data_IF_641260572481
#
_entry.id   IF_641260572481
#
_cell.length_a   1.000
_cell.length_b   1.000
_cell.length_c   1.000
_cell.angle_alpha   90.00
_cell.angle_beta   90.00
_cell.angle_gamma   90.00
#
_symmetry.space_group_name_H-M   'P 1'
#
loop_
_entity.id
_entity.type
_entity.pdbx_description
1 polymer ?
#
# COMPACT_ATOMS: atom_id res chain seq x y z
N UNK A 1 -38.06 -43.45 44.25
CA UNK A 1 -37.88 -42.05 43.43
C UNK A 1 -36.37 -42.12 42.86
N UNK A 2 -36.21 -42.46 41.87
CA UNK A 2 -35.11 -42.15 40.87
C UNK A 2 -35.22 -40.76 40.17
N UNK A 3 -33.83 -40.25 40.03
CA UNK A 3 -33.41 -38.85 39.50
C UNK A 3 -33.18 -39.36 38.36
N UNK A 4 -33.86 -38.25 37.18
CA UNK A 4 -33.13 -38.27 36.09
C UNK A 4 -32.12 -37.24 36.15
N UNK A 5 -31.34 -37.86 35.75
CA UNK A 5 -30.23 -36.97 34.98
C UNK A 5 -30.23 -36.93 33.55
N UNK A 6 -31.18 -35.77 33.49
CA UNK A 6 -30.43 -34.91 31.83
C UNK A 6 -29.17 -35.12 31.39
N UNK A 7 -28.88 -35.84 30.35
CA UNK A 7 -27.36 -35.81 29.27
C UNK A 7 -27.77 -34.44 28.76
N UNK A 8 -26.73 -33.79 29.09
CA UNK A 8 -26.48 -32.26 27.95
C UNK A 8 -25.42 -32.88 27.24
N UNK A 9 -25.56 -33.03 26.08
CA UNK A 9 -24.92 -33.55 24.68
C UNK A 9 -24.16 -32.02 24.53
N UNK A 10 -23.24 -32.27 24.51
CA UNK A 10 -21.93 -31.00 24.18
C UNK A 10 -21.70 -31.26 22.55
N UNK A 11 -22.55 -30.37 21.87
CA UNK A 11 -22.43 -30.75 20.66
C UNK A 11 -20.74 -29.44 19.92
N UNK A 12 -19.72 -29.77 19.77
CA UNK A 12 -18.82 -29.28 19.72
C UNK A 12 -18.88 -29.40 18.10
N UNK A 13 -19.47 -28.98 17.43
CA UNK A 13 -19.16 -28.80 16.14
C UNK A 13 -18.26 -28.00 15.35
N UNK A 14 -17.35 -28.56 15.36
CA UNK A 14 -15.41 -28.46 14.68
C UNK A 14 -16.35 -28.12 13.19
N UNK A 15 -16.62 -26.27 13.08
CA UNK A 15 -16.70 -26.40 11.96
C UNK A 15 -15.46 -26.20 11.11
N UNK A 16 -15.78 -27.46 10.06
CA UNK A 16 -14.72 -27.12 8.91
C UNK A 16 -14.78 -26.01 8.30
N UNK A 17 -13.36 -25.49 8.36
CA UNK A 17 -13.09 -24.56 7.58
C UNK A 17 -13.88 -24.59 6.00
N UNK A 18 -14.94 -23.60 5.69
CA UNK A 18 -15.25 -23.47 4.22
C UNK A 18 -14.02 -22.87 3.95
N UNK A 19 -13.35 -23.92 2.12
CA UNK A 19 -12.55 -22.97 1.48
C UNK A 19 -13.17 -22.07 0.79
N UNK A 20 -11.64 -21.17 1.19
CA UNK A 20 -11.62 -20.08 0.76
C UNK A 20 -12.28 -20.41 -0.68
N UNK A 21 -13.35 -19.41 -1.60
CA UNK A 21 -13.56 -19.16 -2.82
C UNK A 21 -11.89 -18.82 -3.25
N UNK A 22 -12.10 -19.54 -4.63
CA UNK A 22 -11.11 -18.91 -5.77
C UNK A 22 -11.76 -18.09 -5.99
N UNK A 23 -10.42 -16.69 -6.57
CA UNK A 23 -10.35 -15.82 -7.15
C UNK A 23 -10.70 -16.29 -8.97
N UNK A 24 -11.46 -14.95 -9.31
CA UNK A 24 -11.82 -14.80 -11.01
C UNK A 24 -10.72 -14.76 -11.81
N UNK A 25 -10.22 -16.05 -12.74
CA UNK A 25 -9.44 -15.99 -13.74
C UNK A 25 -9.28 -14.35 -14.28
N UNK A 26 -8.36 -13.85 -14.22
CA UNK A 26 -8.20 -12.69 -15.37
C UNK A 26 -8.80 -12.43 -16.56
N UNK A 27 -8.91 -13.92 -17.09
CA UNK A 27 -9.70 -13.15 -18.72
C UNK A 27 -11.38 -13.43 -18.27
N UNK A 28 -11.85 -13.29 -17.09
CA UNK A 28 -13.41 -14.09 -16.94
C UNK A 28 -13.53 -12.49 -16.34
N UNK A 29 -12.27 -11.72 -15.70
CA UNK A 29 -12.62 -10.05 -14.96
C UNK A 29 -14.11 -9.62 -15.93
N UNK A 30 -13.51 -9.37 -17.25
CA UNK A 30 -14.88 -8.01 -17.93
C UNK A 30 -16.35 -8.70 -18.03
N UNK A 31 -16.23 -9.94 -17.33
CA UNK A 31 -17.76 -10.52 -17.89
C UNK A 31 -18.25 -10.70 -16.97
N UNK A 32 -17.27 -11.40 -15.27
CA UNK A 32 -18.13 -11.50 -13.96
C UNK A 32 -18.42 -10.43 -12.96
N UNK A 33 -16.86 -8.96 -13.19
CA UNK A 33 -17.18 -8.40 -12.22
C UNK A 33 -17.89 -6.95 -13.33
N UNK A 34 -19.02 -6.47 -12.61
CA UNK A 34 -19.69 -5.28 -12.75
C UNK A 34 -18.90 -4.02 -12.90
N UNK A 35 -18.68 -3.08 -14.34
CA UNK A 35 -18.52 -1.92 -14.44
C UNK A 35 -19.60 -1.24 -13.12
N UNK A 36 -18.77 0.38 -13.01
CA UNK A 36 -19.76 1.17 -12.17
C UNK A 36 -19.36 2.31 -12.87
N UNK A 37 -20.15 3.06 -13.55
CA UNK A 37 -19.63 4.74 -13.81
C UNK A 37 -20.21 5.24 -11.84
N UNK A 38 -19.32 6.84 -11.71
CA UNK A 38 -19.58 7.43 -10.82
C UNK A 38 -21.06 7.56 -10.41
N UNK A 39 -21.69 7.45 -9.35
CA UNK A 39 -23.02 8.04 -8.81
C UNK A 39 -23.13 9.46 -8.06
N UNK A 40 -21.80 9.89 -7.58
CA UNK A 40 -21.88 11.20 -6.92
C UNK A 40 -20.71 12.20 -7.73
N UNK A 41 -21.15 13.23 -7.23
CA UNK A 41 -19.92 14.10 -7.93
C UNK A 41 -18.64 13.82 -6.85
N UNK A 42 -17.18 13.77 -7.13
CA UNK A 42 -16.60 14.38 -6.12
C UNK A 42 -16.28 14.65 -5.32
N UNK A 43 -16.37 14.84 -3.68
CA UNK A 43 -16.34 16.07 -3.39
C UNK A 43 -15.61 17.21 -2.63
N UNK A 44 -16.00 18.37 -2.91
CA UNK A 44 -15.47 19.25 -3.17
C UNK A 44 -15.27 19.73 -2.02
N UNK A 45 -15.81 19.12 -0.65
CA UNK A 45 -15.37 19.15 0.55
C UNK A 45 -14.03 19.97 1.23
N UNK A 46 -13.62 20.35 1.70
CA UNK A 46 -12.31 20.39 2.52
C UNK A 46 -11.83 19.13 3.09
N UNK A 47 -10.69 18.91 3.01
CA UNK A 47 -9.88 17.49 3.14
C UNK A 47 -9.62 18.08 4.65
N UNK A 48 -9.90 16.99 5.30
CA UNK A 48 -8.65 17.26 6.89
C UNK A 48 -7.60 17.15 6.59
N UNK A 49 -6.57 17.88 6.43
CA UNK A 49 -4.96 18.38 6.22
C UNK A 49 -4.24 18.60 7.73
N UNK A 50 -3.23 17.26 8.19
CA UNK A 50 -3.02 17.75 9.18
C UNK A 50 -1.17 18.19 8.81
N UNK A 51 -1.10 19.40 9.51
CA UNK A 51 0.51 19.84 9.54
C UNK A 51 1.24 19.60 10.69
N UNK A 52 2.42 20.10 10.72
CA UNK A 52 3.21 19.62 11.37
C UNK A 52 4.51 20.98 11.55
N UNK A 53 4.39 21.61 12.49
CA UNK A 53 5.27 22.91 12.32
C UNK A 53 5.99 22.65 13.37
N UNK A 54 7.44 23.73 13.13
CA UNK A 54 8.21 24.07 14.43
C UNK A 54 8.01 25.50 14.25
N UNK A 55 8.27 25.86 15.43
CA UNK A 55 8.22 27.24 15.95
C UNK A 55 8.59 27.25 17.51
N UNK A 56 8.98 28.80 18.09
CA UNK A 56 9.20 29.37 19.24
C UNK A 56 7.83 29.51 20.13
N UNK A 57 6.93 29.86 19.44
CA UNK A 57 5.74 29.84 20.33
C UNK A 57 4.27 29.30 19.35
N UNK A 58 3.22 29.06 20.11
CA UNK A 58 2.54 29.07 19.44
C UNK A 58 1.55 29.42 18.54
N UNK A 59 1.04 28.83 17.41
CA UNK A 59 0.48 30.11 16.22
C UNK A 59 -0.75 30.58 16.54
N UNK A 60 -1.13 31.42 17.57
CA UNK A 60 -2.14 32.05 18.20
C UNK A 60 -3.57 32.05 16.92
N UNK A 61 -4.13 31.77 15.70
CA UNK A 61 -4.93 31.91 15.28
C UNK A 61 -5.46 30.63 14.47
N UNK A 62 -4.93 29.59 15.12
CA UNK A 62 -5.20 28.46 14.46
C UNK A 62 -6.26 28.01 15.24
N UNK A 63 -7.71 27.34 15.02
CA UNK A 63 -8.76 26.55 15.85
C UNK A 63 -8.33 25.22 16.71
N UNK A 64 -7.53 24.80 15.90
CA UNK A 64 -7.10 23.30 16.08
C UNK A 64 -5.50 22.72 16.35
N UNK A 65 -4.89 23.33 17.19
CA UNK A 65 -3.30 23.71 17.56
C UNK A 65 -3.22 22.83 18.62
N UNK A 66 -2.63 21.38 18.78
CA UNK A 66 -1.69 20.41 19.82
C UNK A 66 -0.14 20.82 19.74
N UNK A 67 0.28 20.66 20.86
CA UNK A 67 1.94 20.11 20.92
C UNK A 67 2.00 19.20 20.67
N UNK A 68 2.76 18.83 20.03
CA UNK A 68 3.31 17.40 19.91
C UNK A 68 4.61 16.99 20.20
N UNK A 69 5.45 15.89 20.77
CA UNK A 69 6.37 15.47 21.80
C UNK A 69 6.62 15.32 20.83
N UNK A 70 8.15 16.13 19.99
CA UNK A 70 9.27 15.73 18.91
C UNK A 70 9.39 14.14 19.46
N UNK A 71 10.00 13.50 18.35
CA UNK A 71 10.17 12.14 18.31
C UNK A 71 11.95 12.58 18.56
N UNK A 72 12.61 13.08 18.46
CA UNK A 72 14.09 13.84 18.63
C UNK A 72 14.28 14.84 19.63
N UNK A 73 14.96 14.97 20.27
CA UNK A 73 15.29 16.46 21.02
C UNK A 73 15.82 17.49 19.72
N UNK A 74 14.63 18.27 19.22
CA UNK A 74 15.50 19.45 18.79
C UNK A 74 16.31 20.58 19.37
N UNK A 75 16.72 21.91 18.63
CA UNK A 75 16.96 22.56 19.24
C UNK A 75 16.50 23.50 20.42
N UNK A 76 16.94 23.83 21.73
CA UNK A 76 16.73 24.20 23.09
C UNK A 76 15.35 25.50 22.37
N UNK A 77 14.16 25.03 23.13
CA UNK A 77 12.91 26.54 23.06
C UNK A 77 12.46 26.10 21.04
N UNK A 78 12.63 25.31 20.30
CA UNK A 78 12.50 25.11 19.46
C UNK A 78 10.54 23.85 20.07
N UNK A 79 9.55 24.05 19.68
CA UNK A 79 8.70 23.20 19.73
C UNK A 79 8.05 22.88 18.77
N UNK A 80 7.10 21.60 18.64
CA UNK A 80 6.60 20.80 17.05
C UNK A 80 4.77 20.98 17.88
N UNK A 81 4.31 21.45 16.77
CA UNK A 81 2.61 21.85 16.89
C UNK A 81 1.97 21.12 15.77
N UNK A 82 0.70 20.31 15.69
CA UNK A 82 0.29 19.35 14.96
C UNK A 82 -1.24 20.70 14.93
N UNK A 83 -1.34 20.55 13.74
CA UNK A 83 -2.32 21.74 13.53
C UNK A 83 -2.89 20.69 12.08
N UNK A 84 -3.97 20.76 12.67
CA UNK A 84 -5.37 19.97 11.38
C UNK A 84 -5.73 21.39 10.90
N UNK A 85 -6.23 21.11 9.81
CA UNK A 85 -6.85 22.28 9.06
C UNK A 85 -7.88 21.28 7.89
N UNK A 86 -8.99 21.93 7.78
CA UNK A 86 -9.64 22.02 6.15
C UNK A 86 -9.45 22.70 5.80
N UNK A 87 -9.12 22.13 4.48
CA UNK A 87 -8.43 22.62 3.29
C UNK A 87 -9.34 22.10 1.69
N UNK A 88 -9.38 23.24 1.36
CA UNK A 88 -10.03 22.36 -0.14
C UNK A 88 -9.09 21.70 -0.82
N UNK A 89 -9.33 20.64 -1.28
CA UNK A 89 -8.61 18.99 -2.21
C UNK A 89 -7.80 20.13 -3.14
N UNK A 90 -7.94 21.33 -3.65
CA UNK A 90 -6.74 21.91 -4.94
C UNK A 90 -5.86 22.67 -3.64
N UNK A 91 -6.36 22.96 -2.38
CA UNK A 91 -5.14 23.66 -1.86
C UNK A 91 -4.51 23.13 -0.97
N UNK A 92 -4.20 21.64 -1.07
CA UNK A 92 -3.16 20.76 -0.12
C UNK A 92 -1.57 20.92 -0.70
N UNK A 93 -0.87 20.99 0.47
CA UNK A 93 0.75 21.28 0.43
C UNK A 93 0.94 22.81 -0.25
N UNK A 94 -0.18 23.80 0.02
CA UNK A 94 -0.06 25.45 0.04
C UNK A 94 -0.38 25.61 0.94
N UNK A 95 0.89 26.28 1.87
CA UNK A 95 0.48 26.81 3.07
C UNK A 95 1.49 27.26 2.97
N UNK A 96 1.44 29.18 3.27
CA UNK A 96 2.53 29.98 3.83
C UNK A 96 2.37 30.15 5.25
N UNK A 97 3.58 29.76 6.04
CA UNK A 97 3.70 30.11 7.87
C UNK A 97 3.91 31.49 7.85
N UNK A 98 3.62 32.04 8.91
CA UNK A 98 4.30 33.34 9.90
C UNK A 98 6.03 33.05 9.71
N UNK A 99 6.38 34.33 10.08
CA UNK A 99 7.71 33.90 10.21
C UNK A 99 8.34 33.43 11.70
N UNK A 100 9.69 32.44 11.37
CA UNK A 100 10.06 31.87 12.38
C UNK A 100 9.24 30.63 12.39
N UNK A 101 7.95 30.30 11.94
CA UNK A 101 7.36 29.18 11.79
C UNK A 101 7.56 28.35 10.31
N UNK A 102 8.11 27.38 10.52
CA UNK A 102 8.44 26.22 9.43
C UNK A 102 7.82 24.84 9.45
N UNK A 103 7.24 24.39 7.96
CA UNK A 103 6.66 23.13 7.92
C UNK A 103 7.81 22.34 8.40
N UNK A 104 7.49 21.04 8.85
CA UNK A 104 8.32 19.74 9.08
C UNK A 104 7.58 18.47 8.86
N UNK A 105 8.53 17.50 8.63
CA UNK A 105 8.40 16.48 7.90
C UNK A 105 8.57 15.26 9.54
N UNK A 106 7.23 15.14 10.00
CA UNK A 106 7.85 14.00 11.09
C UNK A 106 8.34 12.50 10.93
N UNK A 107 9.25 12.15 11.36
CA UNK A 107 9.47 10.76 11.62
C UNK A 107 7.84 9.90 12.31
N UNK A 108 7.87 8.76 10.96
CA UNK A 108 7.15 7.73 11.59
C UNK A 108 7.38 7.26 13.26
N UNK A 109 6.45 7.07 13.36
CA UNK A 109 6.31 6.01 14.86
C UNK A 109 6.48 4.42 14.80
N UNK A 110 7.25 3.89 15.36
CA UNK A 110 6.91 2.12 14.90
C UNK A 110 6.35 1.38 16.14
N UNK A 111 5.51 0.38 15.68
CA UNK A 111 4.36 -0.40 16.02
C UNK A 111 4.67 -1.61 16.32
N UNK A 112 5.59 -2.30 16.84
CA UNK A 112 5.47 -4.33 16.77
C UNK A 112 4.34 -4.75 16.97
N UNK A 113 4.33 -6.03 15.99
CA UNK A 113 3.39 -6.84 16.12
C UNK A 113 3.06 -7.57 17.62
N UNK A 114 2.06 -7.37 18.51
CA UNK A 114 1.95 -8.38 19.20
C UNK A 114 1.30 -9.55 18.33
N UNK A 115 1.40 -10.71 18.88
CA UNK A 115 0.43 -12.16 17.70
C UNK A 115 -0.94 -11.78 18.55
N UNK A 116 -2.01 -11.95 17.56
CA UNK A 116 -3.32 -11.54 18.02
C UNK A 116 -4.18 -12.54 16.50
N UNK A 117 -5.09 -13.24 16.83
CA UNK A 117 -5.61 -14.12 15.94
C UNK A 117 -6.70 -12.88 15.24
N UNK A 118 -6.48 -12.51 13.97
CA UNK A 118 -7.42 -11.91 13.29
C UNK A 118 -8.18 -12.62 11.92
N UNK A 119 -9.58 -12.19 11.84
CA UNK A 119 -10.20 -12.83 10.78
C UNK A 119 -9.07 -12.74 9.46
N UNK A 120 -9.16 -13.80 8.58
CA UNK A 120 -8.24 -14.05 7.14
C UNK A 120 -9.00 -12.97 5.91
N UNK A 121 -9.26 -12.19 6.19
CA UNK A 121 -9.79 -11.13 5.41
C UNK A 121 -10.11 -9.55 5.89
N UNK A 122 -10.41 -8.82 5.25
CA UNK A 122 -10.90 -7.60 5.64
C UNK A 122 -11.13 -6.64 4.02
N UNK A 123 -12.21 -6.31 4.57
CA UNK A 123 -12.91 -5.85 3.52
C UNK A 123 -12.44 -4.14 2.95
N UNK A 124 -12.76 -4.31 1.72
CA UNK A 124 -12.27 -2.90 0.60
C UNK A 124 -13.61 -1.64 1.34
N UNK A 125 -13.29 -0.77 0.70
CA UNK A 125 -14.59 0.30 0.27
C UNK A 125 -14.19 1.01 -1.37
N UNK A 126 -15.53 0.96 -1.96
CA UNK A 126 -15.44 2.16 -3.18
C UNK A 126 -16.66 3.34 -2.91
N UNK A 127 -15.69 4.36 -2.73
CA UNK A 127 -16.99 5.68 -2.48
C UNK A 127 -17.49 5.76 -4.03
N UNK A 128 -19.21 6.42 -3.49
CA UNK A 128 -19.96 6.78 -4.55
C UNK A 128 -19.75 7.89 -6.04
N UNK A 129 -18.25 8.37 -5.69
CA UNK A 129 -18.36 9.68 -6.15
C UNK A 129 -16.77 8.84 -7.24
N UNK A 130 -16.54 7.02 -6.92
CA UNK A 130 -15.45 6.84 -8.25
C UNK A 130 -16.30 5.73 -8.88
N UNK A 131 -15.74 6.09 -10.10
CA UNK A 131 -16.41 4.77 -10.98
C UNK A 131 -15.24 3.44 -10.64
N UNK A 132 -15.93 2.17 -11.22
CA UNK A 132 -15.35 0.79 -11.22
C UNK A 132 -15.26 0.32 -12.21
N UNK A 133 -13.87 0.35 -12.49
CA UNK A 133 -13.04 -0.44 -14.15
C UNK A 133 -12.25 -1.82 -13.75
N UNK A 134 -12.21 -2.80 -14.31
CA UNK A 134 -11.76 -3.76 -14.36
C UNK A 134 -10.30 -3.96 -14.54
N UNK A 135 -9.86 -2.86 -15.59
CA UNK A 135 -8.69 -2.00 -16.37
C UNK A 135 -8.40 -0.87 -16.37
N UNK A 136 -7.23 -0.79 -16.36
CA UNK A 136 -7.10 1.41 -16.38
C UNK A 136 -6.90 1.16 -17.65
N UNK A 137 -7.49 2.41 -18.20
CA UNK A 137 -7.56 3.09 -19.72
C UNK A 137 -5.86 3.36 -19.84
N UNK A 138 -5.76 2.50 -21.14
CA UNK A 138 -4.13 2.77 -21.55
C UNK A 138 -3.91 3.57 -22.15
N UNK A 139 -3.20 4.34 -21.91
CA UNK A 139 -2.42 5.48 -22.57
C UNK A 139 -2.25 5.58 -23.99
N UNK A 140 -2.88 6.58 -24.72
CA UNK A 140 -2.81 6.76 -26.17
C UNK A 140 -1.38 6.12 -26.91
N UNK A 141 -1.10 5.80 -27.87
CA UNK A 141 0.23 5.93 -28.48
C UNK A 141 1.11 6.77 -28.79
N UNK A 142 0.26 8.24 -28.78
CA UNK A 142 1.56 8.96 -28.66
C UNK A 142 2.25 9.42 -27.13
N UNK A 143 1.27 9.08 -26.58
CA UNK A 143 2.42 9.23 -24.88
C UNK A 143 3.30 7.84 -24.80
N UNK A 144 2.74 6.99 -25.25
CA UNK A 144 3.41 5.49 -25.54
C UNK A 144 5.10 5.96 -26.31
N UNK A 145 4.72 6.47 -27.44
CA UNK A 145 6.28 6.99 -27.85
C UNK A 145 7.44 8.26 -27.41
N UNK A 146 6.93 8.57 -25.72
CA UNK A 146 7.37 9.57 -25.42
C UNK A 146 8.24 8.83 -23.80
N UNK A 147 7.63 7.05 -23.74
CA UNK A 147 7.88 5.90 -23.55
C UNK A 147 9.63 5.50 -24.00
N UNK A 148 10.11 6.27 -24.00
CA UNK A 148 11.37 5.66 -24.63
C UNK A 148 12.81 5.15 -23.47
N UNK A 149 12.51 3.43 -23.28
CA UNK A 149 13.69 3.10 -22.50
C UNK A 149 14.94 3.88 -22.66
N UNK A 150 14.91 4.23 -21.36
CA UNK A 150 16.51 4.76 -20.88
C UNK A 150 16.97 3.65 -21.05
N UNK A 151 18.35 3.48 -22.32
CA UNK A 151 18.79 2.42 -22.25
C UNK A 151 19.46 2.28 -21.06
N UNK A 152 19.28 1.47 -19.71
CA UNK A 152 20.04 1.57 -18.78
C UNK A 152 21.38 0.41 -19.61
N UNK A 153 22.21 0.95 -19.45
CA UNK A 153 23.75 0.08 -20.03
C UNK A 153 23.68 -1.23 -18.93
N UNK A 154 23.75 -2.02 -19.85
CA UNK A 154 23.47 -3.39 -19.66
C UNK A 154 24.87 -4.14 -19.36
N UNK A 155 26.21 -3.20 -18.83
CA UNK A 155 27.10 -3.27 -18.71
C UNK A 155 28.00 -2.80 -17.15
N UNK A 156 27.10 -1.81 -17.08
CA UNK A 156 26.98 -1.46 -15.93
C UNK A 156 26.76 -2.42 -14.78
N UNK A 157 28.07 -2.71 -13.79
CA UNK A 157 27.84 -3.91 -12.66
C UNK A 157 26.83 -3.19 -11.36
N UNK A 158 26.55 -2.45 -11.47
CA UNK A 158 25.50 -1.68 -10.52
C UNK A 158 24.10 -2.09 -10.93
N UNK A 159 24.19 -1.90 -12.29
CA UNK A 159 22.37 -2.46 -12.93
C UNK A 159 22.43 -3.93 -12.91
N UNK A 160 22.96 -5.24 -12.96
CA UNK A 160 22.98 -6.31 -12.92
C UNK A 160 21.85 -6.88 -11.61
N UNK A 161 21.20 -5.56 -11.14
CA UNK A 161 20.69 -6.11 -9.88
C UNK A 161 18.75 -6.54 -10.61
N UNK A 162 18.57 -6.42 -11.35
CA UNK A 162 17.19 -6.11 -11.49
C UNK A 162 16.25 -6.37 -12.38
N UNK A 163 16.82 -6.44 -13.16
CA UNK A 163 15.39 -6.74 -14.60
C UNK A 163 14.77 -7.66 -14.78
N UNK A 164 13.65 -8.45 -14.54
CA UNK A 164 13.29 -9.87 -14.71
C UNK A 164 12.07 -9.29 -15.43
N UNK A 165 11.75 -9.20 -17.35
CA UNK A 165 11.08 -8.77 -18.20
C UNK A 165 10.99 -10.13 -18.50
N UNK A 166 10.34 -10.93 -18.29
CA UNK A 166 9.63 -12.00 -19.09
C UNK A 166 9.31 -11.79 -20.71
N UNK A 167 9.39 -12.21 -21.59
CA UNK A 167 9.03 -12.06 -22.93
C UNK A 167 7.91 -12.74 -23.25
N UNK A 168 6.76 -12.29 -23.96
CA UNK A 168 6.52 -10.72 -24.04
C UNK A 168 6.72 -9.28 -23.19
N UNK A 169 6.94 -8.24 -22.94
CA UNK A 169 6.43 -7.47 -22.17
C UNK A 169 5.45 -7.01 -22.03
N UNK A 170 4.54 -7.09 -21.27
CA UNK A 170 3.21 -6.76 -21.33
C UNK A 170 2.70 -5.84 -20.63
N UNK A 171 3.61 -5.27 -20.06
CA UNK A 171 3.15 -4.01 -18.80
C UNK A 171 2.84 -2.75 -19.71
N UNK A 172 1.93 -1.78 -19.06
CA UNK A 172 1.46 -0.54 -19.52
C UNK A 172 1.07 0.20 -18.85
N UNK A 173 1.59 1.26 -19.05
CA UNK A 173 1.91 2.94 -18.53
C UNK A 173 0.15 3.22 -18.31
N UNK A 174 -0.39 3.60 -17.56
CA UNK A 174 -1.86 3.70 -17.75
C UNK A 174 -2.00 5.56 -16.59
N UNK A 175 -3.04 6.33 -16.53
CA UNK A 175 -3.48 7.62 -16.11
C UNK A 175 -4.94 7.50 -16.04
N UNK A 176 -5.73 6.47 -14.78
CA UNK A 176 -7.13 6.50 -14.36
C UNK A 176 -7.42 6.79 -13.47
N UNK A 177 -8.46 7.52 -13.09
CA UNK A 177 -8.06 7.87 -11.58
C UNK A 177 -9.35 7.14 -11.10
N UNK A 178 -10.30 6.13 -11.62
CA UNK A 178 -11.69 4.81 -10.99
C UNK A 178 -10.56 4.26 -10.12
N UNK A 179 -11.94 3.55 -9.94
CA UNK A 179 -11.56 3.02 -8.57
C UNK A 179 -11.73 1.02 -9.43
N UNK A 180 -10.37 0.34 -9.16
CA UNK A 180 -9.52 0.54 -8.38
C UNK A 180 -7.82 1.40 -7.92
N UNK A 181 -7.77 1.32 -9.43
CA UNK A 181 -6.58 2.29 -10.08
C UNK A 181 -5.68 3.36 -9.42
N UNK A 182 -7.03 3.81 -8.55
CA UNK A 182 -6.41 4.95 -8.06
C UNK A 182 -6.11 4.80 -6.24
N UNK A 183 -6.38 3.85 -5.79
CA UNK A 183 -5.58 2.97 -4.46
C UNK A 183 -4.60 2.96 -4.38
N UNK A 184 -3.48 3.11 -5.63
CA UNK A 184 -2.51 2.76 -5.71
C UNK A 184 -1.69 4.05 -6.45
N UNK A 185 0.00 4.46 -5.42
CA UNK A 185 0.30 5.70 -5.54
C UNK A 185 1.80 5.62 -5.27
N UNK A 186 2.72 6.40 -5.69
CA UNK A 186 3.79 6.76 -5.20
C UNK A 186 4.53 6.64 -3.95
N UNK A 187 4.84 5.87 -3.12
CA UNK A 187 5.73 6.05 -1.97
C UNK A 187 7.14 7.10 -2.10
N UNK A 188 7.18 7.96 -1.67
CA UNK A 188 8.44 8.13 -1.08
C UNK A 188 8.81 8.29 0.06
N UNK A 189 10.49 8.10 0.37
CA UNK A 189 10.93 7.80 2.04
C UNK A 189 12.08 8.96 2.01
N UNK A 190 12.43 8.94 3.12
CA UNK A 190 13.52 9.26 3.66
C UNK A 190 15.03 9.02 2.93
N UNK A 191 15.45 7.51 2.92
CA UNK A 191 16.75 6.82 2.01
C UNK A 191 16.71 7.56 0.56
N UNK A 192 15.63 8.33 0.38
CA UNK A 192 15.90 9.17 -0.93
C UNK A 192 15.72 8.70 -2.15
N UNK A 193 14.47 7.19 -2.28
CA UNK A 193 14.63 6.75 -3.09
C UNK A 193 12.84 6.31 -2.90
N UNK A 194 11.90 6.06 -4.15
CA UNK A 194 10.66 6.11 -4.02
C UNK A 194 10.15 4.53 -4.01
N UNK A 195 9.12 3.66 -3.54
CA UNK A 195 8.50 2.68 -4.12
C UNK A 195 7.00 3.14 -4.65
N UNK A 196 6.29 2.10 -4.24
CA UNK A 196 4.85 2.14 -4.66
C UNK A 196 3.85 1.52 -3.45
N UNK A 197 2.94 1.88 -3.51
CA UNK A 197 2.27 1.11 -2.20
C UNK A 197 0.42 1.03 -2.32
N UNK A 198 -0.49 0.57 -1.95
CA UNK A 198 -1.56 0.65 -1.95
C UNK A 198 -1.97 1.01 -0.86
N UNK A 199 -3.69 1.63 -0.67
CA UNK A 199 -5.02 1.88 0.14
C UNK A 199 -5.43 0.92 0.62
N UNK A 200 -5.17 0.50 1.60
CA UNK A 200 -6.19 -0.76 2.11
C UNK A 200 -6.77 -0.25 3.80
N UNK A 201 -7.28 0.80 3.43
CA UNK A 201 -7.89 1.47 4.84
C UNK A 201 -8.16 2.64 4.51
N UNK A 202 -8.86 3.34 5.78
CA UNK A 202 -9.03 5.13 5.22
C UNK A 202 -8.08 5.67 5.31
N UNK A 203 -7.06 5.79 6.25
CA UNK A 203 -5.89 6.23 6.56
C UNK A 203 -4.23 5.41 6.60
N UNK A 204 -4.48 3.99 5.63
CA UNK A 204 -3.64 2.60 5.85
C UNK A 204 -2.98 2.58 4.68
N UNK A 205 -1.84 2.45 4.33
CA UNK A 205 -1.37 2.35 3.20
C UNK A 205 -0.23 1.21 3.53
N UNK A 206 -0.53 0.47 3.00
CA UNK A 206 0.05 -1.37 2.26
C UNK A 206 1.87 -0.93 1.51
N UNK A 207 2.76 -1.30 1.94
CA UNK A 207 4.10 -0.97 0.99
C UNK A 207 5.43 -2.09 1.67
N UNK A 208 6.36 -2.06 1.14
CA UNK A 208 7.01 -2.89 1.18
C UNK A 208 8.16 -2.71 2.91
N UNK A 209 8.73 -3.43 3.25
CA UNK A 209 9.27 -3.05 4.16
C UNK A 209 10.78 -2.52 4.49
N UNK A 210 11.55 -2.77 3.01
CA UNK A 210 12.92 -2.67 2.33
C UNK A 210 12.92 -0.70 1.89
N UNK A 211 11.45 -0.71 1.89
CA UNK A 211 12.02 1.11 0.99
C UNK A 211 11.82 2.23 2.19
N UNK A 212 11.22 1.39 3.52
CA UNK A 212 11.80 2.46 4.95
C UNK A 212 12.90 2.81 4.84
N UNK A 213 12.82 4.26 5.33
CA UNK A 213 14.35 4.49 5.99
C UNK A 213 14.13 4.32 7.57
N UNK A 214 14.28 3.10 7.84
CA UNK A 214 14.76 2.49 9.07
C UNK A 214 15.71 3.07 10.09
N UNK A 215 15.47 3.83 11.46
CA UNK A 215 16.30 4.44 11.98
C UNK A 215 16.84 3.52 12.92
N UNK A 216 18.09 3.08 13.19
CA UNK A 216 18.15 2.17 14.21
C UNK A 216 18.91 2.61 15.55
N UNK A 217 19.78 4.12 15.15
CA UNK A 217 20.26 4.43 16.42
C UNK A 217 20.18 6.00 16.36
N UNK A 218 20.07 6.87 16.97
CA UNK A 218 19.47 6.36 18.58
C UNK A 218 18.21 5.94 18.71
N UNK A 219 17.31 6.09 18.51
CA UNK A 219 15.64 5.73 18.44
C UNK A 219 15.13 4.54 17.92
N UNK A 220 15.55 3.59 18.02
CA UNK A 220 14.87 2.20 17.36
C UNK A 220 13.35 2.63 16.89
N UNK A 221 12.25 3.13 17.64
CA UNK A 221 11.28 3.32 17.37
C UNK A 221 10.83 4.29 16.66
N UNK A 222 11.47 4.78 15.79
CA UNK A 222 11.50 6.06 15.05
C UNK A 222 11.84 5.27 13.60
N UNK A 223 11.31 5.56 12.34
CA UNK A 223 11.16 5.15 11.36
C UNK A 223 11.71 6.77 10.43
N UNK A 224 12.19 6.86 9.25
CA UNK A 224 12.57 8.09 8.88
C UNK A 224 10.89 8.89 8.07
N UNK A 225 10.99 9.59 7.28
CA UNK A 225 9.39 10.49 6.88
C UNK A 225 8.93 9.91 5.86
N UNK A 226 7.93 9.27 5.47
CA UNK A 226 7.46 8.33 4.24
C UNK A 226 5.89 9.28 3.91
N UNK A 227 6.06 10.10 2.36
CA UNK A 227 5.37 10.54 1.81
C UNK A 227 4.11 9.57 0.78
N UNK A 228 2.83 9.41 1.12
CA UNK A 228 1.99 8.89 -0.39
C UNK A 228 1.55 9.89 -1.31
N UNK A 229 1.78 9.59 -2.57
CA UNK A 229 0.62 10.46 -3.46
C UNK A 229 -0.21 9.10 -3.84
N UNK A 230 -1.53 8.90 -3.67
CA UNK A 230 -2.22 8.05 -5.03
C UNK A 230 -2.56 8.81 -6.44
N UNK A 231 -2.57 7.96 -7.05
CA UNK A 231 -2.59 8.05 -8.57
C UNK A 231 -1.82 9.39 -9.53
N UNK A 232 -0.36 9.10 -9.05
CA UNK A 232 0.42 9.87 -9.42
C UNK A 232 1.00 10.06 -10.52
N UNK A 233 1.09 10.83 -11.00
CA UNK A 233 1.47 11.03 -12.79
C UNK A 233 1.81 12.51 -13.28
N UNK A 234 3.22 11.76 -13.35
CA UNK A 234 3.88 13.41 -13.96
C UNK A 234 3.67 14.49 -13.43
N UNK A 235 3.64 14.67 -11.94
CA UNK A 235 3.53 15.58 -10.98
C UNK A 235 2.71 16.14 -10.45
N UNK A 236 1.18 15.07 -11.43
CA UNK A 236 -0.05 15.68 -10.61
C UNK A 236 -0.66 14.95 -9.69
N UNK A 237 -1.15 15.33 -8.58
CA UNK A 237 -1.85 14.70 -7.35
C UNK A 237 -2.76 14.50 -7.12
N UNK A 238 -4.03 14.03 -8.02
CA UNK A 238 -5.26 14.24 -7.86
C UNK A 238 -5.91 13.99 -6.85
N UNK A 239 -5.28 13.22 -5.64
CA UNK A 239 -6.30 13.43 -4.47
C UNK A 239 -5.35 13.74 -3.60
N UNK A 240 -4.10 14.65 -3.44
CA UNK A 240 -2.98 14.71 -2.90
C UNK A 240 -2.27 13.82 -1.95
N UNK A 241 -1.55 14.43 -1.34
CA UNK A 241 -0.45 13.88 -0.81
C UNK A 241 -0.73 13.31 0.71
N UNK A 242 -0.70 12.64 1.58
CA UNK A 242 -0.21 11.97 3.06
C UNK A 242 1.39 12.10 3.47
N UNK A 243 1.27 12.06 4.68
CA UNK A 243 2.49 11.60 5.61
C UNK A 243 2.16 10.85 6.01
N UNK A 244 3.12 9.76 6.70
CA UNK A 244 3.03 8.35 7.28
C UNK A 244 3.66 9.62 8.83
N UNK A 245 2.32 8.64 9.91
CA UNK A 245 2.59 9.47 11.35
C UNK A 245 3.21 8.01 11.70
N UNK A 246 2.63 6.37 11.91
CA UNK A 246 2.78 5.33 12.63
C UNK A 246 3.22 4.06 11.41
N UNK A 247 3.88 3.38 11.84
CA UNK A 247 4.46 2.21 11.14
C UNK A 247 3.97 0.95 11.93
N UNK A 248 3.31 0.19 11.48
CA UNK A 248 3.22 -1.65 11.83
C UNK A 248 3.84 -2.34 10.73
N UNK A 249 4.70 -2.78 11.72
CA UNK A 249 5.63 -3.99 11.06
C UNK A 249 5.95 -5.02 11.59
N UNK A 250 6.15 -6.22 10.84
CA UNK A 250 7.07 -7.72 12.12
C UNK A 250 8.27 -7.57 11.73
N UNK A 251 8.82 -7.39 10.84
CA UNK A 251 10.58 -7.63 10.43
C UNK A 251 11.01 -6.39 9.40
N UNK A 252 11.99 -5.82 10.11
CA UNK A 252 12.75 -4.82 9.61
C UNK A 252 13.38 -5.27 8.34
N UNK A 253 12.88 -5.23 7.21
CA UNK A 253 13.87 -5.68 6.01
C UNK A 253 14.65 -4.90 5.14
N UNK A 254 16.13 -4.81 5.33
CA UNK A 254 17.16 -3.74 4.66
C UNK A 254 17.33 -3.97 3.09
N UNK A 255 16.83 -3.90 2.25
CA UNK A 255 17.45 -3.54 0.59
C UNK A 255 18.91 -3.32 0.62
N UNK A 256 19.13 -3.29 -0.76
CA UNK A 256 18.71 -4.26 -1.43
C UNK A 256 18.45 -5.63 -2.06
N UNK A 257 19.34 -6.91 -0.94
CA UNK A 257 19.12 -7.71 -0.89
C UNK A 257 17.99 -8.46 0.23
N UNK A 258 17.44 -9.19 -0.45
CA UNK A 258 16.51 -9.48 0.28
C UNK A 258 16.26 -11.33 0.57
N UNK A 259 16.80 -11.96 1.65
CA UNK A 259 17.01 -13.39 1.38
C UNK A 259 16.50 -14.01 2.82
N UNK A 260 15.80 -15.20 2.70
CA UNK A 260 15.46 -16.12 3.90
C UNK A 260 14.03 -16.02 4.55
N UNK A 261 13.94 -15.39 5.48
CA UNK A 261 12.89 -14.94 6.29
C UNK A 261 12.55 -13.51 5.76
N UNK A 262 13.19 -13.08 5.80
CA UNK A 262 12.77 -11.68 4.93
C UNK A 262 11.60 -11.32 4.02
N UNK A 263 12.00 -12.73 2.83
CA UNK A 263 11.54 -12.49 1.51
C UNK A 263 9.96 -12.88 2.43
N UNK A 264 9.43 -13.25 3.38
CA UNK A 264 7.83 -13.49 3.24
C UNK A 264 7.50 -12.14 4.56
N UNK A 265 8.19 -11.37 5.21
CA UNK A 265 7.91 -10.14 5.78
C UNK A 265 8.13 -8.84 5.22
N UNK A 266 8.55 -8.49 4.22
CA UNK A 266 8.90 -7.33 3.24
C UNK A 266 7.78 -6.40 3.18
N UNK A 267 6.94 -6.55 4.20
CA UNK A 267 5.92 -5.61 4.12
C UNK A 267 5.18 -4.66 5.58
N UNK A 268 4.83 -3.77 5.01
CA UNK A 268 4.44 -2.51 6.36
C UNK A 268 3.20 -2.04 6.20
N UNK A 269 2.44 -1.63 7.12
CA UNK A 269 1.03 -0.74 7.30
C UNK A 269 1.86 0.52 7.73
N UNK A 270 1.42 1.75 7.05
CA UNK A 270 1.27 3.22 7.60
C UNK A 270 0.68 3.43 7.51
N UNK A 271 0.38 4.26 9.00
CA UNK A 271 -0.56 4.84 9.59
C UNK A 271 -0.85 6.60 8.63
N UNK A 272 -1.50 6.96 7.84
CA UNK A 272 -1.54 8.18 6.92
C UNK A 272 -1.76 9.57 7.76
N UNK A 273 -1.22 10.90 7.85
CA UNK A 273 -1.75 12.12 8.85
C UNK A 273 -3.09 12.20 8.44
N UNK A 274 -3.89 11.63 7.95
CA UNK A 274 -5.41 11.95 6.71
C UNK A 274 -5.79 10.74 6.39
N UNK A 275 -7.46 11.00 6.13
CA UNK A 275 -8.04 9.86 5.84
C UNK A 275 -8.24 10.05 4.22
N UNK A 276 -7.06 9.97 3.41
CA UNK A 276 -6.72 9.90 1.77
C UNK A 276 -7.71 8.78 1.23
N UNK A 277 -7.75 7.69 2.22
CA UNK A 277 -9.15 6.88 1.98
C UNK A 277 -10.28 6.91 1.35
N UNK A 278 -10.64 8.33 2.04
CA UNK A 278 -12.21 8.17 1.93
C UNK A 278 -12.75 9.51 0.24
N UNK A 279 -11.20 9.13 -0.31
CA UNK A 279 -11.29 9.84 -1.70
C UNK A 279 -10.66 9.03 -2.53
N UNK A 280 -10.27 8.07 -2.31
CA UNK A 280 -9.50 7.19 -3.38
C UNK A 280 -10.14 5.62 -3.08
N UNK A 281 -11.02 5.94 -2.38
CA UNK A 281 -11.61 4.03 -1.69
C UNK A 281 -10.13 3.28 -1.02
N UNK A 282 -10.60 2.11 -0.80
CA UNK A 282 -9.39 1.36 -0.57
C UNK A 282 -9.98 -0.36 -1.44
N UNK A 283 -8.48 -0.96 -1.51
CA UNK A 283 -8.67 -2.63 -1.50
C UNK A 283 -9.29 -3.63 -0.29
N UNK A 284 -9.62 -4.22 -0.56
CA UNK A 284 -9.28 -5.14 0.46
C UNK A 284 -8.13 -6.27 0.68
N UNK A 285 -7.99 -7.03 1.88
CA UNK A 285 -6.42 -7.38 1.94
C UNK A 285 -7.59 -8.81 2.38
N UNK A 286 -6.96 -10.34 1.62
CA UNK A 286 -7.14 -11.87 2.14
C UNK A 286 -5.93 -12.27 2.29
N UNK A 287 -5.64 -13.61 2.86
CA UNK A 287 -4.09 -14.14 3.06
C UNK A 287 -4.78 -15.06 1.73
N UNK A 288 -3.51 -15.04 0.94
CA UNK A 288 -3.09 -15.76 0.28
C UNK A 288 -3.11 -17.84 0.63
N UNK A 289 -3.61 -18.53 -0.56
CA UNK A 289 -4.04 -19.96 0.10
C UNK A 289 -2.95 -20.71 -1.44
N UNK A 290 -2.33 -21.80 -1.06
CA UNK A 290 -2.05 -22.60 -1.86
C UNK A 290 -3.38 -23.65 -2.70
N UNK A 291 -3.63 -22.75 -2.57
CA UNK A 291 -5.06 -23.57 -3.38
C UNK A 291 -5.24 -22.70 -4.57
N UNK A 292 -4.82 -21.93 -4.53
CA UNK A 292 -4.57 -20.72 -6.04
C UNK A 292 -3.61 -20.69 -6.84
N UNK A 293 -2.61 -21.47 -6.07
CA UNK A 293 -1.13 -21.47 -7.29
C UNK A 293 -1.29 -21.82 -8.66
N UNK A 294 -0.66 -21.17 -9.42
CA UNK A 294 -0.63 -21.25 -10.66
C UNK A 294 -1.28 -20.87 -11.58
N UNK A 295 -2.82 -20.19 -10.93
CA UNK A 295 -3.56 -19.47 -11.03
C UNK A 295 -3.34 -18.45 -11.83
N UNK A 296 -3.82 -18.08 -13.07
CA UNK A 296 -4.02 -16.42 -13.53
C UNK A 296 -4.78 -15.67 -13.34
N UNK A 297 -4.90 -15.24 -12.23
CA UNK A 297 -5.81 -14.43 -11.58
C UNK A 297 -5.55 -13.08 -10.97
N UNK A 298 -3.93 -12.91 -10.93
CA UNK A 298 -3.67 -11.79 -10.91
C UNK A 298 -3.23 -10.13 -11.42
N UNK A 299 -3.57 -9.31 -10.78
CA UNK A 299 -2.77 -7.72 -10.97
C UNK A 299 -1.65 -7.12 -10.35
N UNK A 300 -1.22 -6.37 -11.16
CA UNK A 300 -0.45 -5.97 -10.18
C UNK A 300 -0.23 -4.18 -10.82
N UNK A 301 -0.02 -3.24 -10.17
CA UNK A 301 0.54 -1.68 -10.13
C UNK A 301 1.79 -1.48 -9.24
N UNK A 302 3.04 -0.41 -10.30
CA UNK A 302 3.62 0.06 -9.44
C UNK A 302 4.06 1.38 -10.41
N UNK A 303 5.43 1.55 -9.91
CA UNK A 303 5.92 2.70 -10.65
C UNK A 303 7.55 2.64 -10.46
N UNK A 304 7.60 1.42 -11.89
CA UNK A 304 8.97 1.31 -11.86
C UNK A 304 9.87 2.78 -12.59
N UNK A 305 11.49 2.46 -12.34
CA UNK A 305 12.17 3.68 -12.79
C UNK A 305 12.43 3.67 -14.21
N UNK A 306 12.24 2.72 -15.16
CA UNK A 306 12.04 2.86 -16.55
C UNK A 306 11.26 3.10 -17.54
N UNK A 307 10.10 3.45 -16.68
CA UNK A 307 8.59 4.23 -16.77
C UNK A 307 8.92 5.95 -16.31
N UNK A 308 9.32 6.30 -17.44
CA UNK A 308 9.36 7.91 -17.11
C UNK A 308 10.32 8.26 -15.66
N UNK A 309 11.35 7.77 -15.35
CA UNK A 309 12.01 7.95 -14.02
C UNK A 309 10.73 7.38 -12.60
N UNK A 310 10.01 6.73 -13.08
CA UNK A 310 8.80 7.03 -11.52
C UNK A 310 7.46 7.05 -11.45
N UNK A 311 7.37 8.35 -12.71
CA UNK A 311 6.45 8.88 -12.47
C UNK A 311 5.12 8.94 -12.92
N UNK A 312 5.35 7.56 -13.70
CA UNK A 312 3.94 6.54 -14.81
C UNK A 312 3.69 5.85 -13.93
N UNK A 313 2.24 5.23 -13.21
CA UNK A 313 2.29 3.86 -12.82
C UNK A 313 1.86 3.02 -14.28
N UNK A 314 2.59 1.83 -14.18
CA UNK A 314 2.21 0.72 -14.68
C UNK A 314 1.29 -0.41 -14.25
N UNK A 315 0.66 -1.00 -15.35
CA UNK A 315 -0.32 -2.83 -15.06
C UNK A 315 0.29 -3.91 -15.66
N UNK A 316 0.21 -4.50 -14.92
CA UNK A 316 0.18 -6.15 -15.69
C UNK A 316 -0.80 -7.06 -14.85
N UNK A 317 -0.99 -7.52 -15.55
CA UNK A 317 -1.96 -9.00 -15.22
C UNK A 317 -2.29 -10.12 -15.86
N UNK A 318 -2.79 -10.96 -15.91
CA UNK A 318 -2.55 -12.04 -16.23
C UNK A 318 -1.63 -12.69 -15.89
N UNK A 319 -1.07 -12.96 -14.56
CA UNK A 319 -0.14 -13.84 -13.88
C UNK A 319 -0.45 -14.66 -12.58
N UNK A 320 0.28 -16.01 -12.55
CA UNK A 320 -0.17 -16.71 -11.26
C UNK A 320 1.07 -16.24 -10.17
N UNK A 321 0.58 -16.45 -9.25
CA UNK A 321 1.35 -16.62 -8.24
C UNK A 321 1.30 -18.15 -7.76
N UNK A 322 2.94 -18.25 -6.76
CA UNK A 322 3.04 -19.50 -6.12
C UNK A 322 3.46 -19.58 -5.18
N UNK A 323 3.02 -19.83 -4.15
CA UNK A 323 3.38 -20.41 -3.05
C UNK A 323 4.97 -20.74 -2.86
N UNK A 324 6.00 -20.26 -2.31
CA UNK A 324 7.64 -20.55 -2.38
C UNK A 324 7.76 -21.11 -0.93
N UNK A 325 7.82 -21.53 -0.20
CA UNK A 325 7.65 -22.19 1.17
C UNK A 325 6.85 -22.60 1.77
N UNK A 326 6.03 -23.56 1.92
CA UNK A 326 4.33 -23.29 2.32
C UNK A 326 4.64 -23.84 3.91
N UNK A 327 5.89 -23.98 4.37
CA UNK A 327 5.99 -24.52 5.81
C UNK A 327 5.58 -23.12 6.64
N UNK A 328 4.89 -21.69 6.33
CA UNK A 328 4.71 -21.20 6.95
C UNK A 328 3.46 -20.29 6.50
N UNK A 329 2.17 -20.61 6.67
CA UNK A 329 1.23 -20.46 5.70
C UNK A 329 0.48 -18.81 6.66
N UNK A 330 1.46 -18.51 7.56
CA UNK A 330 0.98 -17.12 8.01
C UNK A 330 1.58 -16.22 7.32
N UNK A 331 2.63 -16.46 7.01
CA UNK A 331 3.76 -15.27 6.80
C UNK A 331 4.44 -15.98 5.17
N UNK A 332 4.07 -15.90 4.22
CA UNK A 332 4.17 -16.38 2.54
C UNK A 332 5.04 -15.50 1.84
N UNK A 333 6.48 -16.18 1.10
CA UNK A 333 7.14 -15.71 -0.08
C UNK A 333 6.31 -16.06 -1.40
N UNK A 334 6.06 -15.61 -1.94
CA UNK A 334 5.08 -15.59 -3.80
C UNK A 334 5.86 -15.57 -4.47
N UNK A 335 6.11 -16.62 -5.30
CA UNK A 335 6.96 -16.59 -6.86
C UNK A 335 5.95 -15.75 -7.78
N UNK A 336 6.41 -14.90 -8.61
CA UNK A 336 5.45 -14.80 -9.48
C UNK A 336 6.88 -14.42 -10.91
N UNK A 337 6.01 -14.41 -12.26
CA UNK A 337 6.62 -14.12 -13.28
C UNK A 337 5.79 -13.09 -14.47
N UNK A 338 5.05 -11.84 -13.20
CA UNK A 338 4.79 -10.66 -13.54
C UNK A 338 6.14 -9.86 -13.87
N UNK A 339 6.34 -8.82 -15.10
CA UNK A 339 7.38 -8.23 -15.11
C UNK A 339 7.51 -6.70 -14.11
N UNK A 340 8.74 -6.41 -13.45
CA UNK A 340 8.64 -5.92 -12.16
C UNK A 340 9.61 -4.94 -12.31
N UNK A 341 10.47 -4.19 -12.18
CA UNK A 341 11.36 -3.21 -12.52
C UNK A 341 11.78 -2.29 -10.84
N UNK A 342 12.47 -2.23 -10.30
CA UNK A 342 12.78 -1.07 -9.36
C UNK A 342 11.50 -0.25 -9.36
N UNK A 343 11.29 0.33 -8.13
CA UNK A 343 10.36 1.49 -7.56
C UNK A 343 9.01 0.80 -8.01
N UNK A 344 8.94 -0.61 -8.40
CA UNK A 344 7.44 -1.33 -8.24
C UNK A 344 7.08 -2.24 -6.45
N UNK A 345 8.04 -2.19 -5.95
CA UNK A 345 8.63 -2.72 -4.67
C UNK A 345 7.23 -1.98 -4.09
N UNK A 346 6.58 -2.99 -2.83
CA UNK A 346 5.60 -2.16 -2.45
C UNK A 346 3.95 -2.00 -3.09
N UNK A 347 4.29 -2.51 -4.58
CA UNK A 347 3.19 -2.41 -5.06
C UNK A 347 2.29 -3.84 -4.75
N UNK A 348 0.85 -3.61 -4.67
CA UNK A 348 -0.22 -4.59 -4.68
C UNK A 348 -0.07 -5.44 -5.28
N UNK A 349 -0.09 -6.87 -5.29
CA UNK A 349 -0.24 -8.09 -5.97
C UNK A 349 -2.04 -8.17 -5.38
N UNK A 350 -2.98 -8.25 -6.51
CA UNK A 350 -4.24 -8.14 -5.98
C UNK A 350 -5.15 -9.26 -7.44
N UNK A 351 -6.36 -9.62 -6.42
CA UNK A 351 -7.46 -10.58 -7.46
C UNK A 351 -8.89 -10.20 -6.93
N UNK A 352 -10.20 -10.44 -7.89
CA UNK A 352 -11.35 -10.38 -7.83
C UNK A 352 -11.73 -11.80 -7.16
N UNK A 353 -13.00 -11.30 -6.49
CA UNK A 353 -13.84 -12.52 -6.04
C UNK A 353 -15.32 -12.30 -6.23
N UNK A 354 -16.24 -13.33 -6.76
CA UNK A 354 -17.42 -13.24 -7.40
C UNK A 354 -18.04 -12.81 -6.41
N UNK A 355 -19.08 -11.89 -5.99
CA UNK A 355 -19.93 -11.44 -5.66
C UNK A 355 -19.47 -9.68 -4.71
N UNK A 356 -17.88 -9.81 -4.91
CA UNK A 356 -17.65 -8.80 -4.14
C UNK A 356 -17.28 -7.73 -5.33
N UNK A 357 -17.44 -6.30 -4.63
CA UNK A 357 -17.39 -5.28 -5.41
C UNK A 357 -16.40 -4.81 -5.14
N UNK A 358 -15.42 -5.22 -4.94
CA UNK A 358 -14.13 -4.56 -4.57
C UNK A 358 -13.18 -6.00 -4.95
N UNK A 359 -11.72 -5.10 -5.74
CA UNK A 359 -10.78 -6.63 -5.50
C UNK A 359 -9.58 -6.76 -4.04
N UNK A 360 -9.05 -7.90 -4.25
CA UNK A 360 -8.54 -7.57 -2.73
C UNK A 360 -7.06 -7.78 -2.87
N UNK A 361 -6.19 -7.25 -2.17
CA UNK A 361 -4.81 -7.40 -1.79
C UNK A 361 -4.18 -8.81 -1.35
N UNK A 362 -3.53 -9.18 -1.88
CA UNK A 362 -2.84 -10.93 -1.69
C UNK A 362 -1.83 -11.07 -0.62
N UNK A 363 -1.02 -10.07 -1.61
CA UNK A 363 0.61 -9.81 -1.66
C UNK A 363 0.86 -8.17 -1.68
N UNK A 364 2.30 -8.02 -1.65
CA UNK A 364 3.02 -6.47 -2.40
C UNK A 364 4.50 -7.24 -2.76
N UNK A 365 4.57 -6.69 -3.88
CA UNK A 365 5.88 -6.96 -4.44
C UNK A 365 7.37 -6.47 -3.45
N UNK A 366 7.88 -7.69 -3.63
CA UNK A 366 8.73 -7.35 -2.75
C UNK A 366 10.10 -7.12 -3.49
N UNK A 367 10.89 -8.55 -3.86
CA UNK A 367 12.37 -8.46 -4.44
C UNK A 367 12.13 -9.48 -6.01
N UNK A 368 13.51 -9.28 -6.58
CA UNK A 368 13.37 -9.90 -8.06
C UNK A 368 14.78 -10.80 -8.03
N UNK A 369 14.89 -11.72 -8.93
CA UNK A 369 16.44 -12.39 -9.21
C UNK A 369 16.02 -12.75 -10.55
N UNK A 370 17.00 -13.70 -11.21
CA UNK A 370 17.44 -13.68 -12.56
C UNK A 370 16.05 -14.23 -13.27
N UNK A 371 15.54 -15.42 -12.62
CA UNK A 371 14.34 -16.44 -12.97
C UNK A 371 12.99 -16.28 -12.26
N UNK A 372 13.02 -15.50 -11.29
CA UNK A 372 11.65 -15.09 -10.54
C UNK A 372 11.62 -14.07 -9.85
N UNK A 373 10.53 -13.43 -9.47
CA UNK A 373 9.73 -12.28 -8.96
C UNK A 373 8.87 -12.32 -7.61
N UNK A 374 9.13 -12.20 -6.74
CA UNK A 374 8.71 -12.46 -5.31
C UNK A 374 8.18 -11.55 -4.74
N UNK A 375 7.14 -11.62 -3.89
CA UNK A 375 6.24 -11.02 -3.47
C UNK A 375 5.52 -11.53 -1.80
N UNK A 376 5.51 -10.61 -0.88
CA UNK A 376 5.64 -10.95 0.43
C UNK A 376 3.69 -10.80 0.85
N UNK A 377 3.28 -12.24 1.60
CA UNK A 377 2.18 -11.85 1.73
C UNK A 377 1.62 -12.69 2.94
N UNK A 378 0.58 -13.15 2.71
CA UNK A 378 0.03 -14.06 3.97
C UNK A 378 -0.78 -14.15 5.28
N UNK A 379 -1.29 -14.39 6.38
CA UNK A 379 -2.30 -14.01 7.00
C UNK A 379 -2.01 -12.73 8.19
N UNK A 380 -0.28 -12.92 8.42
CA UNK A 380 0.19 -12.12 9.27
C UNK A 380 0.10 -10.43 8.41
N UNK A 381 0.14 -10.53 7.51
CA UNK A 381 -0.22 -9.07 6.45
C UNK A 381 -1.56 -8.68 6.86
N UNK A 382 -2.70 -9.17 6.54
CA UNK A 382 -3.80 -9.30 7.21
C UNK A 382 -4.06 -8.84 8.21
N UNK A 383 -3.60 -9.57 9.29
CA UNK A 383 -3.66 -9.41 11.00
C UNK A 383 -3.62 -7.80 10.70
N UNK A 384 -2.15 -7.76 10.35
CA UNK A 384 -1.31 -6.40 10.04
C UNK A 384 -2.48 -5.12 10.04
N UNK A 385 -3.08 -5.51 9.12
CA UNK A 385 -3.90 -4.36 8.57
C UNK A 385 -4.79 -4.31 9.11
N UNK A 386 -5.89 -5.27 9.66
CA UNK A 386 -6.99 -5.14 11.04
C UNK A 386 -6.38 -4.24 11.97
N UNK A 387 -5.19 -4.78 12.40
CA UNK A 387 -4.46 -4.14 13.87
C UNK A 387 -4.36 -2.81 13.49
N UNK A 388 -3.85 -1.80 12.21
CA UNK A 388 -3.24 -0.90 12.13
C UNK A 388 -4.66 -0.23 12.25
N UNK A 389 -5.97 -0.35 11.28
CA UNK A 389 -7.50 -0.37 11.38
C UNK A 389 -8.04 0.04 12.83
N UNK A 390 -7.91 -0.96 13.42
CA UNK A 390 -8.34 -0.85 14.64
C UNK A 390 -7.76 -0.08 15.61
N UNK A 391 -6.91 0.55 15.55
CA UNK A 391 -5.76 1.15 16.33
C UNK A 391 -6.23 2.45 15.88
N UNK A 392 -6.00 3.03 14.87
CA UNK A 392 -6.14 3.78 13.93
C UNK A 392 -7.13 4.52 13.04
N UNK A 393 -8.41 4.36 13.77
CA UNK A 393 -9.56 4.08 12.52
C UNK A 393 -9.95 5.79 11.56
#
# INVERSE_FOLDING_TARGET
>A
MPELLSDVETSSALTTGAAMSEPIAYQDLASKVGQREAQAEMPDTAIRETLFLTGREPIPEIADVSEVQPTHKGPEGVRTFRVDLDVPRTAIGVHTFPPGVEGTKLSARRTLLVEEEYPQHVEGFLPDHLALKVQPGKLDRQLRRRLKRTKVDADDPEVKWATTIFPPEDRYAFNDTSFPWCTTGRVETSNGGWASGSMVGPRHLLTCSHAIGWITNPDPYVAGWINFTPSYFDGSAPFGKAWGTHIYWQEQVFGPFIEGTEERHDYVVVVLDRRIGDLTGWMGSKSYTDTWDGGTYWSHIGYPEDVAGGTRPIFVGDFALDGHDTQNDSAQALLHTADVIPGQSGGPMFGWWEGEPWPRVVADQSWQNESSNGASGGSKMVDLIIRARNEHP
#
